data_IF_037017590768
#
_entry.id   IF_037017590768
#
_cell.length_a   1.000
_cell.length_b   1.000
_cell.length_c   1.000
_cell.angle_alpha   90.00
_cell.angle_beta   90.00
_cell.angle_gamma   90.00
#
_symmetry.space_group_name_H-M   'P 1'
#
loop_
_entity.id
_entity.type
_entity.pdbx_description
1 polymer ?
#
# COMPACT_ATOMS: atom_id res chain seq x y z
N UNK A 1 4.92 -4.65 9.67
CA UNK A 1 5.72 -4.68 8.54
C UNK A 1 6.64 -3.80 8.57
N UNK A 2 8.01 -4.18 7.54
CA UNK A 2 8.49 -3.24 7.14
C UNK A 2 8.71 -2.87 5.25
N UNK A 3 7.95 -1.97 4.89
CA UNK A 3 7.81 -2.03 3.48
C UNK A 3 8.77 -0.79 2.85
N UNK A 4 9.74 -1.91 2.12
CA UNK A 4 10.23 -1.43 1.15
C UNK A 4 10.43 -1.04 -0.06
N UNK A 5 10.30 0.40 -0.68
CA UNK A 5 10.33 0.56 -2.08
C UNK A 5 11.41 1.15 -2.51
N UNK A 6 11.56 0.42 -3.98
CA UNK A 6 12.87 1.10 -4.82
C UNK A 6 11.97 1.62 -5.73
N UNK A 7 13.33 3.04 -6.45
CA UNK A 7 12.59 3.72 -7.34
C UNK A 7 13.69 4.06 -8.62
N UNK A 8 14.87 3.84 -8.37
CA UNK A 8 15.73 3.19 -9.61
C UNK A 8 16.18 1.61 -9.99
N UNK A 9 16.17 1.32 -10.95
CA UNK A 9 16.59 0.21 -12.08
C UNK A 9 17.77 -0.76 -11.05
N UNK A 10 18.40 -0.24 -10.45
CA UNK A 10 19.90 -0.66 -9.87
C UNK A 10 19.25 -1.07 -8.36
N UNK A 11 18.58 -0.14 -7.82
CA UNK A 11 17.75 -0.45 -6.20
C UNK A 11 17.10 -1.51 -6.43
N UNK A 12 16.10 -1.96 -7.60
CA UNK A 12 15.19 -2.16 -8.08
C UNK A 12 15.99 -4.31 -8.27
N UNK A 13 16.93 -3.96 -9.14
CA UNK A 13 17.73 -5.38 -9.11
C UNK A 13 18.19 -5.81 -7.45
N UNK A 14 19.06 -4.91 -6.57
CA UNK A 14 19.34 -4.94 -5.34
C UNK A 14 17.69 -5.90 -4.43
N UNK A 15 16.97 -4.99 -4.27
CA UNK A 15 15.77 -5.22 -3.71
C UNK A 15 15.48 -6.85 -4.33
N UNK A 16 15.27 -7.35 -5.85
CA UNK A 16 15.53 -8.59 -6.35
C UNK A 16 16.46 -9.94 -5.10
N UNK A 17 17.62 -9.03 -5.80
CA UNK A 17 18.87 -10.08 -5.34
C UNK A 17 18.97 -10.68 -3.56
N UNK A 18 18.46 -9.69 -2.98
CA UNK A 18 17.90 -9.90 -1.29
C UNK A 18 16.83 -10.12 -1.00
N UNK A 19 15.74 -10.34 -2.14
CA UNK A 19 14.44 -11.21 -1.62
C UNK A 19 14.52 -12.78 -2.25
N UNK A 20 15.80 -12.68 -3.03
CA UNK A 20 15.70 -14.30 -3.29
C UNK A 20 16.81 -14.94 -2.62
N UNK A 21 17.64 -14.01 -1.99
CA UNK A 21 18.86 -14.61 -1.11
C UNK A 21 17.88 -15.15 0.16
N UNK A 22 16.93 -14.14 0.56
CA UNK A 22 16.68 -14.37 2.36
C UNK A 22 15.45 -14.45 2.09
N UNK A 23 14.63 -15.54 1.72
CA UNK A 23 12.89 -15.34 1.31
C UNK A 23 12.90 -15.73 2.54
N UNK A 24 13.01 -16.01 3.89
CA UNK A 24 12.48 -15.79 5.50
C UNK A 24 12.03 -14.79 5.91
N UNK A 25 12.40 -13.87 5.29
CA UNK A 25 12.43 -12.46 5.96
C UNK A 25 11.05 -11.80 4.73
N UNK A 26 10.92 -12.26 4.04
CA UNK A 26 10.23 -11.46 2.85
C UNK A 26 8.57 -12.22 3.10
N UNK A 27 7.45 -11.42 3.62
CA UNK A 27 6.51 -11.62 4.05
C UNK A 27 5.82 -11.56 2.19
N UNK A 28 5.79 -10.71 1.39
CA UNK A 28 5.58 -10.41 0.23
C UNK A 28 6.12 -9.80 -0.78
N UNK A 29 6.20 -10.11 -2.10
CA UNK A 29 6.77 -8.77 -3.16
C UNK A 29 5.97 -8.20 -4.18
N UNK A 30 6.43 -6.87 -4.63
CA UNK A 30 6.02 -6.00 -5.52
C UNK A 30 6.45 -5.76 -6.46
N UNK A 31 7.11 -6.80 -7.03
CA UNK A 31 8.19 -5.97 -8.22
C UNK A 31 8.95 -5.03 -7.57
N UNK A 32 8.51 -3.82 -7.93
CA UNK A 32 9.34 -2.64 -7.11
C UNK A 32 9.49 -2.38 -5.67
N UNK A 33 9.00 -3.15 -4.76
CA UNK A 33 8.39 -3.33 -3.40
C UNK A 33 8.06 -4.23 -2.88
N UNK A 34 8.78 -4.61 -1.58
CA UNK A 34 8.50 -5.71 -0.60
C UNK A 34 8.17 -5.40 0.77
N UNK A 35 7.07 -6.20 1.17
CA UNK A 35 7.01 -6.35 2.68
C UNK A 35 7.61 -7.36 3.34
N UNK A 36 8.82 -6.56 4.41
CA UNK A 36 9.72 -7.51 5.26
C UNK A 36 9.04 -7.91 6.53
N UNK A 37 9.39 -9.28 6.90
CA UNK A 37 8.63 -9.07 8.30
C UNK A 37 9.18 -8.29 9.59
N UNK A 38 9.02 -8.10 10.47
CA UNK A 38 9.40 -6.85 11.82
C UNK A 38 10.43 -7.77 12.60
N UNK A 39 11.68 -8.09 11.53
CA UNK A 39 12.63 -8.97 12.71
C UNK A 39 13.54 -7.51 12.65
N UNK A 40 14.31 -7.58 13.26
CA UNK A 40 15.97 -6.47 13.73
C UNK A 40 16.51 -7.12 12.19
N UNK A 41 16.89 -8.45 11.99
CA UNK A 41 17.21 -9.11 10.67
C UNK A 41 16.66 -8.17 9.65
N UNK A 42 15.10 -8.35 9.21
CA UNK A 42 14.84 -7.65 8.13
C UNK A 42 15.23 -6.22 8.26
N UNK A 43 15.11 -5.60 9.07
CA UNK A 43 15.49 -4.07 9.21
C UNK A 43 16.79 -3.84 9.12
N UNK A 44 17.82 -4.56 8.70
CA UNK A 44 19.16 -4.38 8.94
C UNK A 44 19.30 -5.06 7.46
N UNK A 45 19.06 -5.90 6.79
CA UNK A 45 18.80 -6.49 5.27
C UNK A 45 18.15 -4.76 4.36
N UNK A 46 17.40 -4.39 4.59
CA UNK A 46 16.65 -3.34 4.25
C UNK A 46 17.47 -1.79 4.46
N UNK A 47 17.88 -1.54 5.55
CA UNK A 47 19.11 -1.00 5.62
C UNK A 47 20.29 -0.44 5.06
N UNK A 48 20.85 -1.94 5.05
CA UNK A 48 22.14 -2.22 4.01
C UNK A 48 21.40 -1.71 2.22
N UNK A 49 20.60 -2.27 1.98
CA UNK A 49 19.78 -2.27 0.87
C UNK A 49 20.13 -0.38 0.47
N UNK A 50 19.22 0.16 1.63
CA UNK A 50 19.00 1.92 1.37
C UNK A 50 20.62 2.80 1.57
N UNK A 51 21.82 2.34 2.16
CA UNK A 51 23.27 2.67 2.12
C UNK A 51 23.98 1.93 0.89
N UNK A 52 23.12 1.26 0.56
CA UNK A 52 24.21 0.87 -1.33
C UNK A 52 23.35 1.68 -2.47
N UNK A 53 22.04 2.04 -2.23
CA UNK A 53 21.53 2.95 -3.05
C UNK A 53 20.88 4.97 -2.97
N UNK A 54 20.84 4.82 -1.95
CA UNK A 54 20.92 5.98 -0.99
C UNK A 54 19.39 6.13 -1.10
N UNK A 55 19.43 7.54 -1.70
CA UNK A 55 16.96 8.25 -1.55
C UNK A 55 16.77 7.28 -2.74
N UNK A 56 17.31 6.12 -3.38
CA UNK A 56 16.22 5.46 -4.40
C UNK A 56 15.59 4.26 -3.28
N UNK A 57 16.16 3.65 -2.04
CA UNK A 57 15.09 3.14 -1.57
C UNK A 57 14.61 3.81 0.15
N UNK A 58 13.54 4.20 -0.14
CA UNK A 58 12.51 4.50 1.19
C UNK A 58 12.13 3.33 2.25
N UNK A 59 11.99 3.21 3.03
CA UNK A 59 11.71 1.80 4.07
C UNK A 59 10.39 2.70 5.24
N UNK A 60 9.46 1.90 5.55
CA UNK A 60 8.63 2.40 6.36
C UNK A 60 8.38 1.42 6.90
N UNK A 61 8.29 1.58 8.37
CA UNK A 61 7.65 0.47 9.33
C UNK A 61 5.78 1.11 8.94
N UNK A 62 4.98 -0.23 9.33
CA UNK A 62 3.94 -0.37 7.97
C UNK A 62 2.70 -1.50 8.89
N UNK A 63 1.50 -0.68 9.37
CA UNK A 63 0.52 -1.57 10.27
C UNK A 63 -0.48 -1.95 9.07
N UNK A 64 -1.12 -3.22 8.97
CA UNK A 64 -2.24 -3.58 7.90
C UNK A 64 -3.43 -2.38 8.06
N UNK A 65 -4.08 -1.83 7.28
CA UNK A 65 -5.18 -0.76 7.50
C UNK A 65 -6.26 -1.77 7.67
N UNK A 66 -7.22 -1.34 9.10
CA UNK A 66 -8.31 -1.70 9.87
C UNK A 66 -9.02 -0.86 9.28
N UNK A 67 -9.84 -1.73 7.69
CA UNK A 67 -11.02 -0.40 7.83
C UNK A 67 -12.30 0.15 8.49
N UNK A 68 -12.38 -1.15 9.47
CA UNK A 68 -13.78 -1.38 10.38
C UNK A 68 -13.83 -0.27 11.85
N UNK A 69 -12.21 -0.28 11.92
CA UNK A 69 -11.90 0.61 12.96
C UNK A 69 -11.53 1.92 12.43
N UNK A 70 -11.03 2.48 11.19
CA UNK A 70 -10.58 3.65 10.76
C UNK A 70 -10.98 4.54 9.59
N UNK A 71 -12.33 3.75 9.28
CA UNK A 71 -13.64 4.15 8.49
C UNK A 71 -14.98 4.21 8.86
N UNK A 72 -15.92 4.52 8.50
CA UNK A 72 -17.45 4.49 8.58
C UNK A 72 -17.73 4.03 7.78
N UNK A 73 -19.02 3.21 8.41
CA UNK A 73 -19.72 2.00 7.95
C UNK A 73 -20.14 2.48 6.60
N UNK A 74 -20.50 3.42 6.33
CA UNK A 74 -21.49 4.02 4.98
C UNK A 74 -19.88 4.34 3.96
N UNK A 75 -18.81 3.72 4.05
CA UNK A 75 -17.34 4.70 3.56
C UNK A 75 -17.40 2.30 2.37
N UNK A 76 -17.31 2.07 3.28
CA UNK A 76 -17.56 0.49 2.90
C UNK A 76 -18.23 0.08 2.64
N UNK A 77 -19.48 0.73 3.00
CA UNK A 77 -21.14 -0.08 1.78
C UNK A 77 -21.08 0.84 0.70
N UNK A 78 -20.40 2.22 0.78
CA UNK A 78 -20.21 2.69 -0.86
C UNK A 78 -18.95 2.47 -2.05
N UNK A 79 -18.23 1.68 -1.27
CA UNK A 79 -17.08 1.03 -2.10
C UNK A 79 -17.27 -0.71 -2.48
N UNK A 80 -18.30 -1.25 -1.58
CA UNK A 80 -18.30 -2.54 -2.17
C UNK A 80 -19.92 -2.27 -3.00
N UNK A 81 -21.00 -1.51 -3.06
CA UNK A 81 -21.67 -0.79 -3.73
C UNK A 81 -21.47 -0.27 -5.29
N UNK A 82 -20.07 0.31 -5.42
CA UNK A 82 -19.79 0.92 -6.30
C UNK A 82 -18.98 -0.05 -7.50
N UNK A 83 -18.42 -0.95 -6.51
CA UNK A 83 -17.44 -1.90 -6.83
C UNK A 83 -18.56 -2.98 -8.20
N UNK A 84 -19.75 -2.52 -7.04
CA UNK A 84 -20.79 -4.14 -8.22
C UNK A 84 -21.96 -3.17 -8.87
N UNK A 85 -21.33 -1.81 -9.48
CA UNK A 85 -21.93 -0.96 -10.18
C UNK A 85 -22.73 -1.75 -11.80
N UNK A 86 -23.76 -1.61 -12.41
CA UNK A 86 -23.88 -2.22 -13.50
C UNK A 86 -22.83 -1.30 -14.83
N UNK A 87 -22.89 0.10 -14.50
CA UNK A 87 -21.99 0.12 -15.86
C UNK A 87 -20.61 0.74 -15.38
N UNK A 88 -19.32 -0.28 -15.33
CA UNK A 88 -18.27 -0.29 -14.97
C UNK A 88 -17.26 1.40 -15.60
N UNK A 89 -18.07 2.12 -16.67
CA UNK A 89 -17.67 3.05 -17.17
C UNK A 89 -18.12 4.30 -16.16
N UNK A 90 -19.03 4.12 -15.39
CA UNK A 90 -19.78 4.89 -14.27
C UNK A 90 -18.68 5.64 -13.25
N UNK A 91 -18.29 6.73 -13.42
CA UNK A 91 -17.71 7.25 -12.57
C UNK A 91 -17.75 7.27 -10.71
N UNK A 92 -17.02 7.32 -9.67
CA UNK A 92 -17.73 7.05 -8.25
C UNK A 92 -18.59 8.36 -8.13
N UNK A 93 -18.15 9.58 -8.63
CA UNK A 93 -19.07 10.94 -7.92
C UNK A 93 -20.51 10.85 -8.98
N UNK A 94 -20.17 10.64 -10.23
CA UNK A 94 -21.64 10.25 -10.88
C UNK A 94 -22.76 9.30 -9.99
N UNK A 95 -22.25 8.00 -9.97
CA UNK A 95 -22.49 7.30 -9.06
C UNK A 95 -23.28 7.55 -7.71
N UNK A 96 -23.14 8.48 -7.37
CA UNK A 96 -23.25 8.68 -5.54
C UNK A 96 -23.83 9.61 -5.45
N UNK A 97 -24.54 10.32 -6.88
CA UNK A 97 -25.17 11.55 -6.71
C UNK A 97 -26.26 11.30 -6.92
N UNK A 98 -27.45 11.58 -5.78
CA UNK A 98 -28.89 11.08 -5.64
C UNK A 98 -28.60 9.78 -5.19
N UNK A 99 -27.81 9.72 -4.42
CA UNK A 99 -28.06 8.62 -3.58
C UNK A 99 -27.25 8.62 -1.72
N UNK A 100 -27.89 7.89 -1.22
CA UNK A 100 -27.48 7.96 0.22
C UNK A 100 -25.54 7.77 0.49
N UNK A 101 -25.06 7.51 -0.85
CA UNK A 101 -23.14 7.01 -0.38
C UNK A 101 -22.90 8.75 -0.39
N UNK A 102 -21.77 8.31 0.90
CA UNK A 102 -20.84 9.59 0.77
C UNK A 102 -20.36 10.10 -0.53
N UNK A 103 -20.60 11.71 -0.99
CA UNK A 103 -20.08 12.72 -1.89
C UNK A 103 -18.36 12.37 -1.65
N UNK A 104 -17.91 12.60 -2.97
CA UNK A 104 -16.24 12.61 -2.86
C UNK A 104 -15.55 13.84 -2.12
N UNK A 105 -16.14 15.52 -2.37
CA UNK A 105 -15.85 16.53 -1.81
C UNK A 105 -15.91 16.03 -0.26
N UNK A 106 -16.98 15.84 0.12
CA UNK A 106 -17.00 15.44 1.44
C UNK A 106 -16.15 14.65 2.23
N UNK A 107 -15.68 13.39 1.44
CA UNK A 107 -14.66 12.29 1.90
C UNK A 107 -12.88 12.88 2.07
N UNK A 108 -12.74 13.84 0.66
CA UNK A 108 -11.36 13.99 0.74
C UNK A 108 -11.22 15.42 1.68
N UNK A 109 -12.15 15.96 2.47
CA UNK A 109 -11.79 16.74 3.80
C UNK A 109 -11.84 15.97 4.81
N UNK A 110 -12.03 14.78 5.27
CA UNK A 110 -12.11 14.22 6.43
C UNK A 110 -11.05 13.33 6.51
N UNK A 111 -9.72 13.35 7.47
CA UNK A 111 -8.99 13.00 8.07
C UNK A 111 -9.37 11.19 8.15
N UNK A 112 -8.10 10.57 8.18
CA UNK A 112 -7.76 8.72 8.56
C UNK A 112 -7.38 8.71 9.42
#
# INVERSE_FOLDING_TARGET
MLLVVTYSAAARTGLRNLCRRHESVVARRFGRAALFDETVYAAFLALRLRESHGGDVQIERTEPFNEFGAVDDEVRAAAAAYADRSAKSTPYAAFAAGTDHPDPDGMRGREL
#
